data_IF_128040880900
#
_entry.id   IF_128040880900
#
_cell.length_a   1.000
_cell.length_b   1.000
_cell.length_c   1.000
_cell.angle_alpha   90.00
_cell.angle_beta   90.00
_cell.angle_gamma   90.00
#
_symmetry.space_group_name_H-M   'P 1'
#
loop_
_entity.id
_entity.type
_entity.pdbx_description
1 polymer ?
#
# COMPACT_ATOMS: atom_id res chain seq x y z
N UNK A 1 -0.60 -9.89 -15.16
CA UNK A 1 -0.61 -9.68 -13.97
C UNK A 1 -1.89 -9.45 -13.41
N UNK A 2 -1.57 -9.94 -12.29
CA UNK A 2 -3.06 -9.50 -11.07
C UNK A 2 -2.73 -8.60 -10.05
N UNK A 3 -3.29 -7.84 -9.26
CA UNK A 3 -3.25 -6.74 -8.57
C UNK A 3 -2.12 -6.65 -7.83
N UNK A 4 -2.06 -8.02 -6.99
CA UNK A 4 -0.63 -8.03 -6.23
C UNK A 4 0.17 -8.04 -6.74
N UNK A 5 0.60 -9.01 -7.88
CA UNK A 5 2.03 -8.84 -8.69
C UNK A 5 2.14 -7.90 -9.63
N UNK A 6 1.35 -7.50 -9.49
CA UNK A 6 1.18 -5.22 -10.63
C UNK A 6 2.09 -4.52 -9.05
N UNK A 7 1.45 -4.52 -8.23
CA UNK A 7 1.90 -3.82 -6.75
C UNK A 7 3.66 -4.48 -6.20
N UNK A 8 4.08 -5.55 -6.39
CA UNK A 8 5.47 -5.93 -6.21
C UNK A 8 6.04 -5.50 -6.98
N UNK A 9 5.96 -5.76 -8.63
CA UNK A 9 6.80 -5.02 -9.69
C UNK A 9 7.30 -3.83 -9.36
N UNK A 10 6.57 -2.83 -8.36
CA UNK A 10 6.75 -1.59 -8.43
C UNK A 10 7.78 -1.65 -6.75
N UNK A 11 8.07 -2.65 -6.50
CA UNK A 11 8.49 -2.93 -5.04
C UNK A 11 10.40 -3.00 -5.29
N UNK A 12 11.25 -1.92 -4.95
CA UNK A 12 12.20 -2.80 -5.19
C UNK A 12 13.02 -3.89 -4.05
N UNK A 13 14.13 -4.32 -4.53
CA UNK A 13 14.45 -5.18 -3.27
C UNK A 13 14.70 -4.74 -2.09
N UNK A 14 15.43 -3.06 -1.91
CA UNK A 14 15.80 -2.40 -0.78
C UNK A 14 15.07 -1.74 -0.35
N UNK A 15 13.57 -1.62 -0.52
CA UNK A 15 12.28 -0.99 -0.12
C UNK A 15 11.97 -1.56 1.38
N UNK A 16 11.98 -0.93 2.24
CA UNK A 16 11.12 -1.20 3.91
C UNK A 16 9.54 -1.21 3.74
N UNK A 17 8.80 -2.29 2.92
CA UNK A 17 7.14 -2.07 2.82
C UNK A 17 6.54 -2.35 3.65
N UNK A 18 5.60 -1.33 4.20
CA UNK A 18 3.79 -0.89 5.34
C UNK A 18 2.77 -1.68 4.08
N UNK A 19 1.90 -2.66 4.22
CA UNK A 19 0.91 -3.01 3.46
C UNK A 19 0.03 -2.73 4.33
N UNK A 20 -0.80 -1.99 4.18
CA UNK A 20 -2.13 -0.92 4.92
C UNK A 20 -3.25 -1.55 4.83
N UNK A 21 -4.04 -2.26 5.14
CA UNK A 21 -5.20 -3.47 5.16
C UNK A 21 -4.84 -4.42 4.26
N UNK A 22 -3.78 -5.61 4.99
CA UNK A 22 -3.67 -6.36 4.11
C UNK A 22 -3.80 -7.81 3.94
N UNK A 23 -5.61 -7.60 4.65
CA UNK A 23 -6.23 -9.30 4.30
C UNK A 23 -5.40 -9.84 4.51
N UNK A 24 -5.33 -10.66 3.55
CA UNK A 24 -5.05 -12.26 3.77
C UNK A 24 -3.10 -12.00 3.63
N UNK A 25 -2.62 -11.03 3.85
CA UNK A 25 -1.15 -11.01 3.57
C UNK A 25 -0.42 -11.19 2.58
N UNK A 26 -0.92 -11.29 1.09
CA UNK A 26 -0.41 -12.05 -0.08
C UNK A 26 0.89 -11.82 -0.44
N UNK A 27 0.55 -10.12 -0.04
CA UNK A 27 1.67 -9.04 -0.62
C UNK A 27 3.18 -9.29 0.26
N UNK A 28 2.68 -9.33 1.23
CA UNK A 28 3.86 -9.80 2.71
C UNK A 28 4.65 -11.49 2.40
N UNK A 29 3.71 -12.18 1.81
CA UNK A 29 4.20 -13.50 1.42
C UNK A 29 4.88 -13.42 0.42
N UNK A 30 4.57 -12.89 -0.86
CA UNK A 30 5.50 -13.04 -2.39
C UNK A 30 6.52 -12.03 -1.95
N UNK A 31 6.70 -11.13 -1.18
CA UNK A 31 7.43 -10.04 -0.60
C UNK A 31 8.57 -11.23 0.06
N UNK A 32 8.36 -12.00 0.93
CA UNK A 32 9.17 -13.17 1.98
C UNK A 32 9.65 -14.08 0.69
N UNK A 33 9.03 -14.80 -0.16
CA UNK A 33 9.66 -15.39 -0.80
C UNK A 33 10.40 -15.09 -1.66
N UNK A 34 11.09 -13.57 -1.90
CA UNK A 34 12.36 -13.50 -2.25
C UNK A 34 13.17 -13.06 -1.28
N UNK A 35 12.97 -13.95 0.19
CA UNK A 35 13.76 -12.63 1.22
C UNK A 35 13.36 -11.51 1.67
N UNK A 36 12.13 -10.55 1.18
CA UNK A 36 12.06 -9.54 1.58
C UNK A 36 11.24 -9.44 2.65
N UNK A 37 11.63 -8.37 3.80
CA UNK A 37 10.66 -8.48 5.43
C UNK A 37 9.76 -7.32 4.56
N UNK A 38 8.32 -7.23 5.23
CA UNK A 38 7.47 -6.31 5.48
C UNK A 38 6.60 -6.19 6.71
N UNK A 39 5.99 -5.24 6.93
CA UNK A 39 4.84 -4.87 7.97
C UNK A 39 3.83 -4.83 7.18
N UNK A 40 2.80 -5.98 7.31
CA UNK A 40 1.26 -6.04 6.73
C UNK A 40 0.31 -5.99 8.22
N UNK A 41 -0.83 -4.89 7.98
CA UNK A 41 -1.44 -4.77 9.00
C UNK A 41 -2.58 -4.84 8.75
N UNK A 42 -3.65 -4.69 9.71
CA UNK A 42 -5.22 -4.42 9.17
C UNK A 42 -5.80 -3.84 10.64
N UNK A 43 -6.73 -3.07 10.39
CA UNK A 43 -7.57 -3.11 11.53
C UNK A 43 -8.79 -4.19 12.26
N UNK A 44 -8.52 -5.37 11.80
CA UNK A 44 -9.56 -6.58 11.88
C UNK A 44 -8.39 -7.09 12.96
N UNK A 45 -8.39 -7.34 14.26
CA UNK A 45 -7.68 -8.40 14.93
C UNK A 45 -8.42 -10.24 14.44
N UNK A 46 -9.20 -10.69 13.64
CA UNK A 46 -9.29 -11.60 13.31
C UNK A 46 -8.88 -11.89 12.05
N UNK A 47 -8.79 -10.96 10.87
CA UNK A 47 -7.92 -10.98 10.03
C UNK A 47 -6.31 -11.31 10.17
N UNK A 48 -5.84 -10.69 11.38
CA UNK A 48 -4.89 -11.04 11.72
C UNK A 48 -4.34 -12.15 12.10
N UNK A 49 -5.38 -12.76 13.08
CA UNK A 49 -5.13 -14.33 13.71
C UNK A 49 -5.01 -14.79 12.21
N UNK A 50 -5.54 -14.98 11.17
CA UNK A 50 -6.06 -16.08 10.43
C UNK A 50 -4.96 -16.10 9.44
N UNK A 51 -4.17 -14.30 8.99
CA UNK A 51 -3.17 -14.61 8.40
C UNK A 51 -1.91 -15.11 9.03
N UNK A 52 -1.68 -14.53 10.92
CA UNK A 52 -0.86 -15.06 11.22
C UNK A 52 -0.36 -16.56 11.37
N UNK A 53 -1.76 -17.43 11.09
CA UNK A 53 -2.07 -19.28 11.20
C UNK A 53 -1.38 -19.52 10.01
N UNK A 54 -1.50 -18.66 8.63
CA UNK A 54 -1.18 -18.91 7.24
C UNK A 54 0.14 -19.09 6.80
N UNK A 55 0.47 -17.67 7.78
CA UNK A 55 1.89 -17.24 7.34
C UNK A 55 3.15 -18.60 7.77
N UNK A 56 2.81 -18.68 9.66
CA UNK A 56 3.46 -19.87 10.08
C UNK A 56 3.64 -21.29 9.25
N UNK A 57 2.60 -21.88 8.87
CA UNK A 57 2.07 -22.84 7.86
C UNK A 57 3.25 -22.65 6.77
N UNK A 58 3.19 -21.85 6.58
CA UNK A 58 4.29 -21.22 5.39
C UNK A 58 5.74 -21.49 6.06
N UNK A 59 6.48 -21.18 7.12
CA UNK A 59 7.56 -21.02 7.45
C UNK A 59 7.79 -19.69 7.17
N UNK A 60 6.58 -18.42 7.17
CA UNK A 60 7.33 -17.20 7.10
C UNK A 60 7.44 -16.32 8.10
N UNK A 61 6.77 -16.67 9.03
CA UNK A 61 6.11 -15.49 10.00
C UNK A 61 8.01 -15.05 10.55
N UNK A 62 8.93 -15.21 10.42
CA UNK A 62 10.31 -14.55 10.27
C UNK A 62 10.33 -13.44 9.76
N UNK A 63 9.52 -13.23 8.60
CA UNK A 63 9.69 -12.50 7.12
C UNK A 63 8.63 -11.52 7.40
N UNK A 64 7.31 -11.48 8.16
CA UNK A 64 6.36 -10.54 7.58
C UNK A 64 5.83 -10.07 9.26
N UNK A 65 6.08 -9.24 9.71
CA UNK A 65 5.56 -8.63 10.97
C UNK A 65 4.08 -8.36 11.00
N UNK A 66 3.26 -8.91 11.41
CA UNK A 66 1.91 -8.42 11.36
C UNK A 66 1.55 -8.06 12.48
N UNK A 67 0.37 -6.70 12.68
CA UNK A 67 -0.27 -5.86 13.25
C UNK A 67 -1.43 -5.86 12.87
N UNK A 68 -2.21 -5.33 13.89
CA UNK A 68 -3.57 -5.11 14.21
C UNK A 68 -3.35 -3.45 14.55
N UNK A 69 -3.37 -2.85 13.46
CA UNK A 69 -3.09 -1.18 13.73
C UNK A 69 -4.85 -0.43 12.68
N UNK A 70 -5.09 0.65 13.21
CA UNK A 70 -6.02 1.63 12.81
C UNK A 70 -5.01 2.81 11.86
N UNK A 71 -5.22 2.14 10.57
CA UNK A 71 -4.47 2.80 9.64
C UNK A 71 -3.24 3.06 9.89
N UNK A 72 -2.09 3.65 9.91
CA UNK A 72 -0.38 4.08 10.56
C UNK A 72 0.01 4.10 11.88
N UNK A 73 -1.06 4.13 12.73
CA UNK A 73 -0.57 4.33 14.03
C UNK A 73 0.05 3.79 14.84
N UNK A 74 0.25 2.06 14.55
CA UNK A 74 1.19 1.12 14.95
C UNK A 74 2.54 1.47 14.26
N UNK A 75 2.63 1.96 13.16
CA UNK A 75 3.83 2.11 12.93
C UNK A 75 4.98 3.39 13.09
N UNK A 76 6.26 2.97 12.83
CA UNK A 76 7.23 4.31 13.73
C UNK A 76 8.02 4.41 12.97
N UNK A 77 8.41 6.31 12.74
CA UNK A 77 9.10 6.79 11.93
C UNK A 77 10.54 6.21 11.72
N UNK A 78 10.68 5.39 10.13
CA UNK A 78 12.15 5.19 9.92
C UNK A 78 11.39 3.09 9.86
N UNK A 79 10.84 2.83 10.27
CA UNK A 79 9.92 1.78 10.13
C UNK A 79 9.78 1.15 8.52
N UNK A 80 9.37 2.07 8.09
CA UNK A 80 9.39 1.57 6.20
C UNK A 80 8.79 2.88 5.72
N UNK A 81 9.77 2.68 4.35
CA UNK A 81 9.96 3.76 3.10
C UNK A 81 8.97 3.87 2.25
N UNK A 82 8.29 2.66 2.03
CA UNK A 82 7.36 2.48 0.95
C UNK A 82 5.91 1.87 1.43
N UNK A 83 4.86 2.74 1.31
CA UNK A 83 3.69 2.32 1.45
C UNK A 83 2.69 1.73 0.88
N UNK A 84 2.20 0.95 0.97
CA UNK A 84 0.82 0.10 0.30
C UNK A 84 -0.19 0.49 0.91
N UNK A 85 -1.69 1.11 0.15
CA UNK A 85 -2.88 1.22 0.01
C UNK A 85 -3.42 0.83 -0.76
N UNK A 86 -4.35 -0.80 -0.72
CA UNK A 86 -4.76 -1.40 -1.92
C UNK A 86 -6.53 -1.92 -1.54
N UNK A 87 -7.24 -1.58 -2.15
CA UNK A 87 -8.63 -2.15 -1.70
C UNK A 87 -9.44 -1.66 -1.31
N UNK A 88 -9.04 -0.33 -0.94
CA UNK A 88 -9.69 0.64 -0.23
C UNK A 88 -10.19 2.01 -1.23
N UNK A 89 -11.71 2.88 -0.88
CA UNK A 89 -11.27 3.96 -1.10
C UNK A 89 -10.90 4.80 -0.90
N UNK A 90 -10.95 6.07 -2.13
CA UNK A 90 -10.12 7.42 -1.88
C UNK A 90 -10.22 8.29 -0.89
N UNK A 91 -11.06 8.36 -0.03
CA UNK A 91 -11.60 8.58 1.57
C UNK A 91 -10.72 8.58 2.20
N UNK A 92 -10.75 6.98 2.72
CA UNK A 92 -9.79 6.36 3.55
C UNK A 92 -8.53 6.02 3.50
N UNK A 93 -8.06 5.92 2.19
CA UNK A 93 -6.40 6.57 2.07
C UNK A 93 -6.14 7.65 2.11
N UNK A 94 -6.55 8.99 2.19
CA UNK A 94 -6.60 10.27 2.45
C UNK A 94 -6.98 10.39 3.78
N UNK A 95 -7.58 9.90 4.63
CA UNK A 95 -7.79 9.74 5.89
C UNK A 95 -6.45 9.26 6.33
N UNK A 96 -6.68 8.22 6.52
CA UNK A 96 -5.02 7.32 6.80
C UNK A 96 -3.57 8.05 7.07
N UNK A 97 -3.57 9.01 5.41
CA UNK A 97 -2.45 9.98 5.66
C UNK A 97 -2.42 11.47 5.93
N UNK A 98 -3.49 12.11 6.10
CA UNK A 98 -4.16 13.35 7.34
C UNK A 98 -3.64 12.99 8.84
N UNK A 99 -3.76 11.97 8.93
CA UNK A 99 -3.72 11.30 10.26
C UNK A 99 -2.37 11.19 11.02
N UNK A 100 -1.42 11.08 9.79
CA UNK A 100 0.25 10.68 10.02
C UNK A 100 1.29 11.56 9.96
N UNK A 101 2.05 11.61 10.80
CA UNK A 101 3.37 12.86 10.66
C UNK A 101 4.28 11.87 9.41
N UNK A 102 4.03 10.77 9.38
CA UNK A 102 5.25 9.80 8.36
C UNK A 102 5.14 10.30 7.37
N UNK A 103 6.26 9.65 6.24
CA UNK A 103 6.84 10.63 5.32
C UNK A 103 7.34 9.24 3.97
N UNK A 104 6.90 9.21 3.32
CA UNK A 104 7.15 7.91 2.42
C UNK A 104 7.71 8.09 1.20
N UNK A 105 9.42 7.49 0.67
CA UNK A 105 10.07 7.32 -0.11
C UNK A 105 8.73 7.21 -1.82
N UNK A 106 7.34 6.20 -1.31
CA UNK A 106 7.19 5.67 -2.49
C UNK A 106 5.52 5.19 -1.69
N UNK A 107 4.41 5.52 -2.17
CA UNK A 107 3.45 5.62 -1.89
C UNK A 107 2.52 4.40 -3.30
N UNK A 108 2.34 3.27 -3.13
CA UNK A 108 1.47 2.40 -4.22
C UNK A 108 -0.18 2.40 -3.63
N UNK A 109 -0.82 2.85 -4.56
CA UNK A 109 -2.11 3.45 -3.91
C UNK A 109 -3.13 2.30 -5.15
N UNK A 110 -3.93 1.31 -4.80
CA UNK A 110 -5.13 1.20 -5.54
C UNK A 110 -6.47 1.35 -4.76
N UNK A 111 -6.82 2.71 -5.39
CA UNK A 111 -8.35 2.92 -4.83
C UNK A 111 -9.40 2.51 -5.40
N UNK A 112 -10.42 2.12 -4.81
CA UNK A 112 -11.59 1.63 -5.47
C UNK A 112 -12.65 2.79 -6.41
N UNK A 113 -12.21 4.18 -6.04
CA UNK A 113 -13.11 5.03 -6.87
C UNK A 113 -12.41 6.34 -6.32
N UNK A 114 -12.86 7.96 -7.45
CA UNK A 114 -12.24 8.54 -7.76
C UNK A 114 -11.13 8.99 -7.52
N UNK A 115 -10.25 8.79 -8.82
CA UNK A 115 -8.68 8.76 -8.54
C UNK A 115 -8.33 10.52 -9.33
N UNK A 116 -9.35 11.13 -9.59
CA UNK A 116 -9.12 12.47 -9.78
C UNK A 116 -8.60 12.67 -8.41
N UNK A 117 -9.86 13.12 -7.84
CA UNK A 117 -9.57 13.64 -6.38
C UNK A 117 -8.58 13.09 -5.07
N UNK A 118 -7.92 11.65 -5.74
CA UNK A 118 -6.97 11.33 -5.43
C UNK A 118 -5.37 12.18 -5.78
N UNK A 119 -5.48 12.09 -6.71
CA UNK A 119 -4.30 13.14 -7.57
C UNK A 119 -4.06 14.36 -7.26
N UNK A 120 -5.72 14.81 -6.68
CA UNK A 120 -5.31 16.08 -6.32
C UNK A 120 -4.94 16.33 -4.71
N UNK A 121 -5.46 15.94 -4.44
CA UNK A 121 -5.47 15.68 -2.53
C UNK A 121 -3.69 15.10 -2.26
N UNK A 122 -3.25 13.93 -3.24
CA UNK A 122 -2.11 13.56 -2.85
C UNK A 122 -0.97 14.57 -2.64
N UNK A 123 -1.59 15.67 -4.30
CA UNK A 123 -0.27 16.83 -4.28
C UNK A 123 -0.71 18.02 -2.82
N UNK A 124 -1.87 17.72 -2.49
CA UNK A 124 -1.80 18.87 -1.61
C UNK A 124 -0.84 18.57 -0.05
N UNK A 125 -0.34 17.65 -0.03
CA UNK A 125 0.55 16.49 0.91
C UNK A 125 1.56 16.40 0.32
N UNK A 126 1.99 16.75 -1.09
CA UNK A 126 3.08 17.27 -1.27
C UNK A 126 3.56 15.72 -1.51
N UNK A 127 3.06 14.62 -2.28
CA UNK A 127 3.31 13.54 -3.12
C UNK A 127 2.48 13.58 -4.84
N UNK A 128 2.96 13.35 -5.23
CA UNK A 128 3.09 13.04 -7.47
C UNK A 128 3.08 12.15 -7.67
N UNK A 129 2.29 11.98 -8.70
CA UNK A 129 1.87 10.84 -9.68
C UNK A 129 3.29 10.91 -10.02
N UNK A 130 4.25 9.28 -9.85
CA UNK A 130 5.20 9.20 -10.95
C UNK A 130 4.99 8.00 -11.79
N UNK A 131 3.92 7.15 -11.66
CA UNK A 131 3.03 6.07 -12.98
C UNK A 131 2.10 5.77 -12.55
N UNK A 132 1.45 5.26 -13.52
CA UNK A 132 0.11 4.89 -13.18
C UNK A 132 -0.12 4.02 -14.58
N UNK A 133 -1.10 2.65 -13.94
CA UNK A 133 -1.45 1.20 -14.40
C UNK A 133 -2.69 0.85 -14.45
N UNK A 134 -3.06 1.04 -15.57
CA UNK A 134 -4.99 -0.23 -15.36
C UNK A 134 -4.32 -1.85 -15.33
N UNK A 135 -4.93 -2.24 -14.30
CA UNK A 135 -4.53 -3.48 -14.27
C UNK A 135 -6.53 -4.12 -14.66
N UNK A 136 -6.37 -5.13 -15.16
CA UNK A 136 -7.77 -5.97 -15.39
C UNK A 136 -7.43 -7.46 -14.47
N UNK A 137 -8.60 -8.27 -13.86
CA UNK A 137 -8.95 -8.84 -12.88
C UNK A 137 -9.91 -9.09 -12.66
N UNK A 138 -10.31 -10.29 -13.25
CA UNK A 138 -12.00 -10.96 -13.07
C UNK A 138 -12.55 -10.04 -13.45
N UNK A 139 -12.50 -9.81 -14.81
CA UNK A 139 -13.29 -8.64 -15.80
C UNK A 139 -13.60 -7.66 -15.04
N UNK A 140 -12.62 -7.00 -14.15
CA UNK A 140 -12.92 -5.85 -13.26
C UNK A 140 -11.10 -4.98 -13.78
N UNK A 141 -11.80 -3.45 -13.92
CA UNK A 141 -10.39 -2.79 -14.01
C UNK A 141 -10.14 -1.89 -12.35
N UNK A 142 -8.77 -1.89 -12.51
CA UNK A 142 -8.26 -1.31 -11.14
C UNK A 142 -7.12 -0.49 -11.63
N UNK A 143 -7.18 1.37 -11.16
CA UNK A 143 -6.06 1.66 -11.35
C UNK A 143 -4.92 1.61 -10.09
N UNK A 144 -3.98 1.54 -10.76
CA UNK A 144 -2.89 1.81 -9.65
C UNK A 144 -1.68 2.81 -9.80
N UNK A 145 -1.77 3.37 -8.82
CA UNK A 145 -0.51 4.93 -8.79
C UNK A 145 -0.26 4.75 -8.01
N UNK A 146 1.61 5.09 -8.63
CA UNK A 146 2.42 5.05 -7.86
C UNK A 146 2.49 6.09 -7.62
N UNK A 147 3.07 6.94 -6.00
CA UNK A 147 2.87 8.14 -5.88
C UNK A 147 4.81 8.44 -5.08
N UNK A 148 5.04 9.43 -5.34
CA UNK A 148 6.49 9.97 -4.71
C UNK A 148 6.20 11.27 -4.41
N UNK A 149 7.36 11.21 -3.83
CA UNK A 149 7.36 13.39 -2.76
C UNK A 149 7.55 13.90 -3.73
N UNK A 150 6.55 15.22 -3.85
CA UNK A 150 6.88 16.46 -4.90
C UNK A 150 5.75 17.22 -5.17
N UNK A 151 5.43 18.08 -5.56
CA UNK A 151 4.33 18.99 -5.62
C UNK A 151 4.28 19.40 -7.09
N UNK A 152 2.75 19.55 -8.00
CA UNK A 152 3.20 19.97 -9.36
C UNK A 152 1.55 20.69 -9.15
N UNK A 153 1.50 21.58 -10.17
CA UNK A 153 0.29 22.02 -10.38
C UNK A 153 -0.38 21.19 -11.75
N UNK A 154 -1.49 20.25 -11.39
CA UNK A 154 -2.60 19.59 -12.30
C UNK A 154 -3.14 20.62 -12.91
N UNK A 155 -3.80 20.29 -14.19
CA UNK A 155 -4.47 20.47 -15.62
C UNK A 155 -5.95 19.90 -15.25
N UNK A 156 -7.24 20.85 -15.71
CA UNK A 156 -8.14 19.19 -15.58
C UNK A 156 -7.78 18.02 -16.47
N UNK A 157 -7.12 18.57 -17.36
CA UNK A 157 -7.25 17.06 -18.72
C UNK A 157 -6.14 15.86 -18.23
N UNK A 158 -4.79 16.33 -16.91
CA UNK A 158 -3.97 15.51 -16.25
C UNK A 158 -4.90 14.83 -15.16
N UNK A 159 -6.27 15.56 -14.18
CA UNK A 159 -6.92 14.54 -13.37
C UNK A 159 -7.62 13.78 -13.94
#
# INVERSE_FOLDING_TARGET
>A
MNRIETIYSFIDLDDTVVDVGCDQAKLGILLAKRNQKSIASDISEKVIEKASLDIKKLGLDNLIDLRVSNGLSSIKEGEADTLVLSGMGTHTILEILKNTNLRFKKIITISNNYHDILREKMNELNYIVETEQIIKENNKYYNLILFVSGNKKYTKEEL
#
